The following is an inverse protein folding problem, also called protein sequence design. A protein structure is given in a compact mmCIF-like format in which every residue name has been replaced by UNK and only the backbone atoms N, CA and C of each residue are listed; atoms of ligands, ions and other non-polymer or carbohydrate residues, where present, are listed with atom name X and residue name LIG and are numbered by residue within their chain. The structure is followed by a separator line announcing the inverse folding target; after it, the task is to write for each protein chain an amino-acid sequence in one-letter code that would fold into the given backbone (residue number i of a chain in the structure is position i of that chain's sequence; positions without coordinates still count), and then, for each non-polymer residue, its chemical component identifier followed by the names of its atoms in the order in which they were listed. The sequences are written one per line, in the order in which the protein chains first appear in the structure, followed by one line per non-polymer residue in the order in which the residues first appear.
data_IF_146580081350
#
_entry.id   IF_146580081350
#
_cell.length_a   1.000
_cell.length_b   1.000
_cell.length_c   1.000
_cell.angle_alpha   90.00
_cell.angle_beta   90.00
_cell.angle_gamma   90.00
#
_symmetry.space_group_name_H-M   'P 1'
#
loop_
_entity.id
_entity.type
_entity.pdbx_description
1 polymer ?
#
# COMPACT_ATOMS: atom_id res chain seq x y z
N UNK A 1 47.87 2.97 -55.93
CA UNK A 1 49.53 3.06 -55.15
C UNK A 1 49.44 4.64 -54.14
N UNK A 2 49.50 4.91 -53.14
CA UNK A 2 49.26 5.96 -52.22
C UNK A 2 48.40 6.12 -51.66
N UNK A 3 47.71 5.61 -50.81
CA UNK A 3 47.97 6.19 -48.97
C UNK A 3 47.03 7.74 -48.47
N UNK A 4 46.18 7.28 -47.49
CA UNK A 4 46.36 8.39 -46.34
C UNK A 4 45.66 9.52 -46.63
N UNK A 5 45.04 10.57 -46.24
CA UNK A 5 43.96 10.35 -44.60
C UNK A 5 43.20 11.14 -44.10
N UNK A 6 42.29 10.68 -43.22
CA UNK A 6 41.24 10.78 -42.64
C UNK A 6 41.02 12.68 -42.43
N UNK A 7 40.10 13.22 -42.34
CA UNK A 7 39.62 14.20 -41.76
C UNK A 7 38.37 14.09 -40.81
N UNK A 8 37.96 14.07 -39.52
CA UNK A 8 36.94 14.11 -38.78
C UNK A 8 36.23 15.73 -39.16
N UNK A 9 34.64 15.51 -38.80
CA UNK A 9 34.51 16.88 -38.55
C UNK A 9 32.65 16.43 -38.22
N UNK A 10 32.76 16.08 -36.59
CA UNK A 10 31.59 15.70 -36.08
C UNK A 10 30.85 17.04 -36.11
N UNK A 11 29.51 17.12 -36.27
CA UNK A 11 28.50 18.03 -36.17
C UNK A 11 27.72 17.83 -34.96
N UNK A 12 28.05 18.33 -33.79
CA UNK A 12 27.11 19.04 -32.56
C UNK A 12 25.64 18.19 -32.04
N UNK A 13 26.18 17.58 -31.12
CA UNK A 13 24.94 16.94 -30.16
C UNK A 13 24.91 18.25 -29.63
N UNK A 14 23.73 19.11 -29.43
CA UNK A 14 23.83 20.19 -28.63
C UNK A 14 23.14 19.09 -27.06
N UNK A 15 24.48 19.58 -26.10
CA UNK A 15 24.25 19.10 -24.94
C UNK A 15 23.69 19.84 -24.02
N UNK A 16 22.28 20.25 -23.91
CA UNK A 16 21.68 20.77 -22.96
C UNK A 16 22.08 20.13 -21.24
N UNK A 17 22.74 20.69 -20.25
CA UNK A 17 22.97 20.27 -19.32
C UNK A 17 22.38 21.29 -18.08
N UNK A 18 21.89 20.86 -17.80
CA UNK A 18 21.06 21.37 -16.58
C UNK A 18 21.46 20.61 -14.90
N UNK A 19 22.56 20.80 -14.96
CA UNK A 19 23.27 20.86 -13.32
C UNK A 19 22.61 21.44 -12.46
N UNK A 20 21.48 20.70 -11.63
CA UNK A 20 20.63 21.28 -10.10
C UNK A 20 20.97 19.53 -9.72
N UNK A 21 22.24 19.80 -8.93
CA UNK A 21 22.46 20.99 -7.45
C UNK A 21 21.67 19.89 -6.42
N UNK A 22 22.77 18.74 -6.19
CA UNK A 22 22.43 18.44 -4.93
C UNK A 22 22.39 19.20 -3.91
N UNK A 23 21.05 19.17 -2.98
CA UNK A 23 20.85 20.22 -1.66
C UNK A 23 20.26 18.77 -0.76
N UNK A 24 21.27 17.75 -0.35
CA UNK A 24 20.88 17.54 0.80
C UNK A 24 20.47 18.00 1.75
N UNK A 25 19.53 18.19 2.48
CA UNK A 25 19.24 18.52 3.92
C UNK A 25 18.28 18.05 4.43
N UNK A 26 18.20 17.54 5.43
CA UNK A 26 17.36 16.68 6.15
C UNK A 26 15.61 17.70 6.80
N UNK A 27 14.49 16.71 6.64
CA UNK A 27 13.87 16.96 7.06
C UNK A 27 12.77 15.39 7.46
N UNK A 28 13.97 14.33 7.89
CA UNK A 28 13.19 13.46 8.79
C UNK A 28 12.65 14.02 9.85
N UNK A 29 11.53 14.69 10.23
CA UNK A 29 10.82 15.29 11.44
C UNK A 29 9.33 14.98 11.85
N UNK A 30 9.33 14.26 12.34
CA UNK A 30 7.32 14.24 13.15
C UNK A 30 6.61 13.65 11.97
N UNK A 31 6.16 12.78 11.76
CA UNK A 31 5.03 11.96 11.76
C UNK A 31 4.85 11.59 13.51
N UNK A 32 4.83 12.09 13.97
CA UNK A 32 4.07 12.38 15.07
C UNK A 32 2.53 13.25 15.38
N UNK A 33 2.01 13.39 14.18
CA UNK A 33 1.22 13.10 14.56
C UNK A 33 -0.20 13.02 13.95
N UNK A 34 -0.51 11.37 13.94
CA UNK A 34 -1.41 10.28 13.12
C UNK A 34 -2.71 10.49 14.49
N UNK A 35 -3.45 11.17 14.21
CA UNK A 35 -4.49 11.60 14.98
C UNK A 35 -5.28 10.09 15.41
N UNK A 36 -4.46 9.90 16.60
CA UNK A 36 -5.34 8.31 17.03
C UNK A 36 -6.94 8.68 17.34
N UNK A 37 -7.12 8.16 15.99
CA UNK A 37 -9.04 7.43 16.33
C UNK A 37 -9.35 6.29 16.17
N UNK A 38 -8.58 5.89 17.56
CA UNK A 38 -8.42 4.19 18.00
C UNK A 38 -9.52 3.97 18.34
N UNK A 39 -10.58 2.92 17.30
CA UNK A 39 -11.63 1.94 17.76
C UNK A 39 -10.72 0.74 17.88
N UNK A 40 -9.94 0.24 18.54
CA UNK A 40 -9.60 -1.04 18.92
C UNK A 40 -8.39 -1.26 19.42
N UNK A 41 -8.13 -1.04 21.36
CA UNK A 41 -6.59 -1.08 21.10
C UNK A 41 -6.35 -2.36 21.27
N UNK A 42 -5.99 -3.42 20.16
CA UNK A 42 -5.72 -4.66 20.39
C UNK A 42 -5.33 -4.80 18.71
N UNK A 43 -4.34 -5.40 18.73
CA UNK A 43 -3.67 -6.08 17.21
C UNK A 43 -4.37 -6.54 16.93
N UNK A 44 -4.70 -7.11 15.60
CA UNK A 44 -5.65 -7.86 15.34
C UNK A 44 -5.17 -9.06 14.81
N UNK A 45 -5.48 -10.50 15.52
CA UNK A 45 -4.55 -11.82 14.96
C UNK A 45 -5.13 -11.95 13.14
N UNK A 46 -4.02 -12.11 12.37
CA UNK A 46 -4.42 -12.51 10.61
C UNK A 46 -4.48 -14.17 10.78
N UNK A 47 -3.44 -14.40 11.89
CA UNK A 47 -3.82 -16.47 12.09
C UNK A 47 -5.25 -16.47 12.51
N UNK A 48 -6.06 -15.94 12.94
CA UNK A 48 -7.70 -16.57 12.82
C UNK A 48 -8.42 -15.88 12.05
N UNK A 49 -10.01 -16.53 11.84
CA UNK A 49 -10.88 -16.03 10.95
C UNK A 49 -10.88 -14.71 11.77
N UNK A 50 -11.60 -14.54 10.41
CA UNK A 50 -12.58 -12.35 10.45
C UNK A 50 -13.36 -12.66 10.96
N UNK A 51 -13.88 -11.39 11.54
CA UNK A 51 -15.36 -10.99 12.21
C UNK A 51 -16.24 -10.07 10.96
N UNK A 52 -17.18 -9.75 11.64
CA UNK A 52 -18.45 -8.70 10.87
C UNK A 52 -17.66 -7.99 10.18
N UNK A 53 -16.97 -7.31 10.98
CA UNK A 53 -15.96 -6.11 10.24
C UNK A 53 -14.59 -5.86 9.71
N UNK A 54 -13.86 -7.26 9.79
CA UNK A 54 -12.79 -7.94 9.07
C UNK A 54 -12.88 -8.92 8.87
N UNK A 55 -12.51 -9.06 7.50
CA UNK A 55 -12.00 -10.32 6.47
C UNK A 55 -10.78 -10.48 6.69
N UNK A 56 -10.21 -11.72 7.18
CA UNK A 56 -9.06 -12.95 6.71
C UNK A 56 -9.43 -13.81 6.00
N UNK A 57 -8.15 -13.88 4.91
CA UNK A 57 -8.40 -14.76 4.17
C UNK A 57 -7.48 -15.94 4.17
N UNK A 58 -6.99 -16.77 4.04
CA UNK A 58 -5.40 -17.42 2.91
C UNK A 58 -5.48 -16.86 1.39
N UNK A 59 -4.71 -16.57 0.71
CA UNK A 59 -4.46 -15.93 -0.09
C UNK A 59 -3.63 -17.03 -1.01
N UNK A 60 -3.03 -17.16 -1.90
CA UNK A 60 -1.56 -18.24 -3.00
C UNK A 60 -0.94 -16.99 -2.84
N UNK A 61 0.84 -17.44 -3.40
CA UNK A 61 1.69 -16.65 -3.59
C UNK A 61 1.62 -15.47 -4.85
N UNK A 62 0.82 -16.20 -5.87
CA UNK A 62 0.68 -15.63 -6.71
C UNK A 62 -0.06 -14.46 -6.86
N UNK A 63 -1.10 -14.54 -6.00
CA UNK A 63 -2.09 -13.39 -5.46
C UNK A 63 -1.46 -12.26 -4.88
N UNK A 64 -0.42 -12.56 -3.73
CA UNK A 64 0.10 -11.56 -3.29
C UNK A 64 1.34 -11.22 -3.73
N UNK A 65 1.67 -11.57 -4.81
CA UNK A 65 2.59 -10.75 -6.00
C UNK A 65 1.51 -9.62 -6.71
N UNK A 66 0.69 -10.11 -7.12
CA UNK A 66 -0.26 -9.48 -7.68
C UNK A 66 -0.78 -7.99 -7.18
N UNK A 67 -1.04 -8.51 -5.32
CA UNK A 67 -1.78 -7.55 -4.75
C UNK A 67 0.10 -6.47 -4.88
N UNK A 68 1.03 -7.14 -4.76
CA UNK A 68 2.29 -6.23 -4.56
C UNK A 68 2.71 -5.55 -5.43
N UNK A 69 2.42 -5.95 -6.78
CA UNK A 69 2.29 -4.84 -8.32
C UNK A 69 1.67 -4.08 -8.60
N UNK A 70 0.17 -4.13 -7.94
CA UNK A 70 -0.75 -3.32 -8.14
C UNK A 70 -0.77 -2.31 -7.22
N UNK A 71 0.01 -2.32 -5.92
CA UNK A 71 0.09 -1.65 -5.02
C UNK A 71 1.06 -0.89 -5.10
N UNK A 72 2.25 -1.26 -5.58
CA UNK A 72 3.24 -0.25 -5.78
C UNK A 72 3.46 -0.20 -7.47
N UNK A 73 2.40 -0.11 -8.50
CA UNK A 73 2.50 0.26 -9.77
C UNK A 73 3.77 -0.15 -10.34
N UNK A 74 4.25 -1.83 -10.27
CA UNK A 74 5.37 -2.39 -10.53
C UNK A 74 4.99 -3.65 -11.51
N UNK A 75 5.63 -4.42 -12.63
CA UNK A 75 5.29 -5.42 -13.08
C UNK A 75 5.09 -6.33 -12.15
N UNK A 76 4.38 -7.70 -12.74
CA UNK A 76 4.54 -9.06 -11.75
C UNK A 76 5.61 -9.50 -11.54
N UNK A 77 6.82 -9.30 -12.97
CA UNK A 77 8.11 -10.12 -12.62
C UNK A 77 8.72 -9.17 -11.80
N UNK A 78 8.91 -7.96 -11.40
CA UNK A 78 9.18 -6.71 -10.73
C UNK A 78 9.10 -7.23 -8.70
N UNK A 79 7.85 -7.28 -8.88
CA UNK A 79 6.97 -7.59 -7.75
C UNK A 79 7.36 -9.10 -7.14
N UNK A 80 7.59 -10.37 -8.04
CA UNK A 80 7.95 -11.45 -7.86
C UNK A 80 9.05 -12.17 -7.03
N UNK A 81 10.31 -10.66 -7.97
CA UNK A 81 11.54 -10.80 -7.16
C UNK A 81 11.55 -9.81 -6.17
N UNK A 82 10.94 -8.86 -6.18
CA UNK A 82 11.39 -8.28 -5.01
C UNK A 82 10.03 -9.20 -3.31
N UNK A 83 9.80 -10.14 -3.26
CA UNK A 83 8.60 -10.97 -2.84
C UNK A 83 9.97 -12.19 -2.49
N UNK A 84 10.63 -12.47 -3.08
CA UNK A 84 11.55 -13.81 -3.31
C UNK A 84 12.83 -13.34 -2.49
N UNK A 85 13.41 -11.77 -2.80
CA UNK A 85 14.48 -11.13 -1.79
C UNK A 85 13.60 -11.12 -0.57
N UNK A 86 12.61 -10.89 -0.62
CA UNK A 86 12.25 -9.91 1.16
C UNK A 86 12.14 -11.75 1.73
N UNK A 87 11.43 -12.59 0.96
CA UNK A 87 11.53 -14.15 2.01
C UNK A 87 12.65 -14.32 2.39
N UNK A 88 13.69 -14.50 1.18
CA UNK A 88 15.39 -15.45 1.46
C UNK A 88 15.79 -14.25 2.73
N UNK A 89 15.83 -12.71 2.41
CA UNK A 89 16.25 -12.35 3.71
C UNK A 89 15.64 -12.98 5.09
N UNK A 90 14.59 -12.57 5.33
CA UNK A 90 13.62 -13.40 6.25
C UNK A 90 14.22 -13.99 6.87
N UNK A 91 14.11 -15.69 5.86
CA UNK A 91 14.78 -16.98 6.25
C UNK A 91 16.05 -16.83 6.48
N UNK A 92 17.06 -15.90 6.36
CA UNK A 92 18.57 -16.03 6.40
C UNK A 92 18.85 -15.52 8.17
N UNK A 93 17.90 -14.28 8.08
CA UNK A 93 17.76 -14.32 9.79
C UNK A 93 17.40 -14.94 10.70
N UNK A 94 16.21 -15.51 10.06
CA UNK A 94 15.39 -16.45 11.42
C UNK A 94 16.64 -18.10 11.56
N UNK A 95 17.43 -18.18 10.90
CA UNK A 95 18.79 -19.19 11.09
C UNK A 95 19.45 -18.35 11.69
N UNK A 96 20.24 -17.18 11.21
CA UNK A 96 21.21 -16.87 12.38
C UNK A 96 20.42 -16.38 13.31
N UNK A 97 19.13 -16.25 14.23
CA UNK A 97 18.87 -15.62 15.52
C UNK A 97 18.57 -16.89 15.86
N UNK A 98 18.27 -17.88 15.62
CA UNK A 98 17.59 -19.36 16.01
C UNK A 98 17.83 -20.70 15.10
N UNK A 99 18.87 -20.37 15.70
CA UNK A 99 20.09 -21.80 15.22
C UNK A 99 19.48 -23.12 15.62
N UNK A 100 18.92 -23.18 16.75
CA UNK A 100 18.32 -24.49 17.05
C UNK A 100 17.05 -24.75 16.45
N UNK A 101 16.36 -23.49 15.59
CA UNK A 101 15.52 -24.09 14.16
C UNK A 101 16.36 -24.58 12.91
N UNK A 102 17.31 -25.63 12.99
CA UNK A 102 18.01 -26.03 11.85
C UNK A 102 17.28 -26.10 10.53
N UNK A 103 17.92 -25.59 9.52
CA UNK A 103 17.47 -26.08 8.47
C UNK A 103 15.89 -24.93 7.84
N UNK A 104 15.98 -23.78 7.98
CA UNK A 104 15.14 -22.84 8.00
C UNK A 104 14.85 -22.61 6.25
N UNK A 105 16.06 -22.43 5.93
CA UNK A 105 16.44 -21.93 4.25
C UNK A 105 15.57 -22.88 3.56
N UNK A 106 14.78 -24.24 4.06
CA UNK A 106 14.36 -25.47 3.14
C UNK A 106 13.00 -25.35 3.52
N UNK A 107 12.10 -24.45 4.37
CA UNK A 107 10.91 -24.84 5.12
C UNK A 107 10.45 -23.41 4.45
N UNK A 108 10.55 -23.42 2.85
CA UNK A 108 9.38 -22.00 2.56
C UNK A 108 8.10 -22.69 2.37
N UNK A 109 7.84 -24.25 2.96
CA UNK A 109 6.42 -24.94 2.92
C UNK A 109 5.95 -24.01 3.87
N UNK A 110 6.76 -23.65 4.65
CA UNK A 110 5.81 -23.18 6.25
C UNK A 110 5.28 -21.46 6.19
N UNK A 111 5.42 -21.34 4.94
CA UNK A 111 5.07 -19.68 4.88
C UNK A 111 3.45 -20.13 4.06
N UNK A 112 2.97 -18.81 4.61
CA UNK A 112 1.14 -19.04 4.81
C UNK A 112 1.39 -17.35 4.48
N UNK A 113 0.26 -17.32 3.25
CA UNK A 113 0.02 -16.09 2.72
C UNK A 113 -1.48 -15.44 3.06
N UNK A 114 -1.75 -14.42 3.64
CA UNK A 114 -3.07 -14.12 4.20
C UNK A 114 -3.45 -12.74 4.03
N UNK A 115 -4.64 -12.33 3.42
CA UNK A 115 -4.97 -11.07 3.22
C UNK A 115 -5.90 -10.95 4.46
N UNK A 116 -5.82 -9.39 4.79
CA UNK A 116 -6.67 -9.00 5.73
C UNK A 116 -7.34 -7.71 5.16
N UNK A 117 -8.61 -7.63 5.34
CA UNK A 117 -8.69 -6.36 4.84
C UNK A 117 -9.65 -5.77 6.10
N UNK A 118 -9.75 -4.81 6.48
CA UNK A 118 -10.98 -3.38 7.52
C UNK A 118 -11.79 -2.63 7.14
N UNK A 119 -12.99 -2.04 6.43
CA UNK A 119 -13.58 -1.10 6.69
C UNK A 119 -14.10 -0.26 7.60
N UNK A 120 -13.74 0.89 7.02
CA UNK A 120 -13.63 2.42 7.21
C UNK A 120 -14.94 3.30 7.00
N UNK A 121 -15.85 3.64 7.42
CA UNK A 121 -16.75 4.57 7.52
C UNK A 121 -16.09 6.14 7.79
N UNK A 122 -16.36 6.80 6.16
CA UNK A 122 -16.33 7.81 6.48
C UNK A 122 -16.75 8.86 7.63
N UNK A 123 -16.23 9.80 8.34
CA UNK A 123 -16.54 10.70 9.56
C UNK A 123 -17.81 11.06 9.40
N UNK A 124 -17.54 12.36 8.04
CA UNK A 124 -18.56 13.39 7.57
C UNK A 124 -19.62 12.66 6.83
N UNK A 125 -19.42 11.39 6.49
CA UNK A 125 -20.91 10.99 5.37
C UNK A 125 -20.69 9.74 5.59
N UNK A 126 -21.80 9.21 6.50
CA UNK A 126 -22.08 7.33 6.72
C UNK A 126 -21.88 6.22 5.57
N UNK A 127 -22.90 7.30 4.06
CA UNK A 127 -22.70 6.82 3.14
C UNK A 127 -21.57 6.10 2.11
N UNK A 128 -20.61 6.98 2.60
CA UNK A 128 -19.07 6.67 1.93
C UNK A 128 -18.35 5.49 2.43
N UNK A 129 -17.72 4.86 2.08
CA UNK A 129 -16.66 3.66 3.10
C UNK A 129 -15.39 2.82 2.10
N UNK A 130 -14.46 3.08 2.38
CA UNK A 130 -13.17 2.83 2.12
C UNK A 130 -12.73 1.87 3.09
N UNK A 131 -12.17 0.22 1.72
CA UNK A 131 -11.60 -0.65 2.94
C UNK A 131 -9.77 -0.51 2.63
N UNK A 132 -9.68 -0.77 3.33
CA UNK A 132 -7.80 -0.97 3.98
C UNK A 132 -7.60 -2.81 3.30
N UNK A 133 -6.87 -2.68 2.75
CA UNK A 133 -6.65 -4.11 2.52
C UNK A 133 -5.10 -4.49 2.84
N UNK A 134 -4.59 -5.12 3.21
CA UNK A 134 -2.99 -5.53 3.25
C UNK A 134 -2.80 -7.34 3.12
N UNK A 135 -1.98 -7.75 2.33
CA UNK A 135 -1.33 -8.69 2.41
C UNK A 135 -0.52 -9.59 2.97
N UNK A 136 0.05 -10.83 3.62
CA UNK A 136 0.60 -10.74 4.33
C UNK A 136 1.45 -12.01 4.00
N UNK A 137 2.99 -12.12 4.32
CA UNK A 137 3.82 -12.98 3.99
C UNK A 137 3.83 -13.57 5.42
N UNK A 138 3.82 -15.24 5.96
CA UNK A 138 3.84 -14.88 7.61
C UNK A 138 4.54 -16.71 7.61
N UNK A 139 6.00 -16.23 8.04
CA UNK A 139 6.06 -17.86 8.35
C UNK A 139 5.79 -18.81 9.78
N UNK A 140 5.85 -19.58 9.62
CA UNK A 140 5.31 -20.50 11.30
C UNK A 140 6.53 -21.20 11.22
N UNK A 141 6.55 -21.96 12.02
CA UNK A 141 7.41 -23.16 13.02
C UNK A 141 6.82 -23.07 14.61
N UNK A 142 6.50 -24.52 14.22
CA UNK A 142 5.59 -24.57 15.60
C UNK A 142 5.25 -23.46 16.28
N UNK A 143 5.14 -23.08 17.58
CA UNK A 143 4.24 -22.26 18.25
C UNK A 143 4.73 -20.87 17.60
N UNK A 144 6.05 -20.44 17.31
CA UNK A 144 6.43 -19.22 16.16
C UNK A 144 5.95 -19.08 15.30
N UNK A 145 5.78 -17.89 15.33
CA UNK A 145 4.87 -16.75 14.21
C UNK A 145 5.60 -15.81 13.62
N UNK A 146 6.22 -15.35 12.57
CA UNK A 146 6.36 -14.09 12.12
C UNK A 146 5.91 -13.52 11.05
N UNK A 147 5.62 -12.22 10.54
CA UNK A 147 5.73 -11.25 9.46
C UNK A 147 6.82 -11.22 9.11
N UNK A 148 7.27 -11.81 7.70
CA UNK A 148 7.90 -11.68 6.72
C UNK A 148 8.48 -10.27 5.68
N UNK A 149 7.16 -9.61 5.46
CA UNK A 149 6.70 -8.43 4.91
C UNK A 149 5.00 -8.59 4.97
N UNK A 150 4.72 -6.89 3.85
CA UNK A 150 3.59 -6.77 3.63
C UNK A 150 2.96 -6.15 2.92
N UNK A 151 2.24 -6.07 1.85
CA UNK A 151 1.94 -4.87 0.84
C UNK A 151 0.38 -4.48 1.44
N UNK A 152 -0.09 -3.62 1.26
CA UNK A 152 -1.02 -2.54 2.02
C UNK A 152 -1.92 -1.69 0.45
N UNK A 153 -3.28 -1.40 0.20
CA UNK A 153 -3.59 -1.06 -0.54
C UNK A 153 -5.08 -0.77 0.24
N UNK A 154 -5.74 0.17 -0.88
CA UNK A 154 -7.28 0.29 -0.41
C UNK A 154 -8.34 0.53 -1.32
N UNK A 155 -9.40 0.25 -1.55
CA UNK A 155 -10.22 0.56 -2.58
C UNK A 155 -11.83 1.00 -1.76
N UNK A 156 -12.56 1.43 -2.88
CA UNK A 156 -13.72 1.77 -2.29
C UNK A 156 -14.69 0.53 -1.99
N UNK A 157 -15.37 0.72 -0.50
CA UNK A 157 -16.40 -0.32 0.12
C UNK A 157 -17.72 -0.06 -0.41
N UNK A 158 -17.89 1.44 -0.36
CA UNK A 158 -19.71 1.70 -0.46
C UNK A 158 -19.01 3.17 -0.71
N UNK A 159 -20.12 3.94 -1.34
CA UNK A 159 -20.78 5.09 -1.91
C UNK A 159 -22.05 5.28 -2.64
N UNK A 160 -22.17 6.71 -2.60
CA UNK A 160 -23.37 6.87 -2.96
C UNK A 160 -23.28 7.12 -4.69
N UNK A 161 -24.10 7.15 -5.44
CA UNK A 161 -23.73 7.69 -6.78
C UNK A 161 -22.51 7.32 -7.91
N UNK A 162 -21.86 7.83 -8.66
CA UNK A 162 -20.48 7.13 -9.36
C UNK A 162 -19.56 7.62 -8.22
N UNK A 163 -19.25 7.03 -7.33
CA UNK A 163 -18.64 7.65 -6.35
C UNK A 163 -17.05 6.31 -6.63
N UNK A 164 -16.07 7.09 -6.49
CA UNK A 164 -15.03 6.62 -6.40
C UNK A 164 -13.41 6.54 -5.41
N UNK A 165 -12.64 5.93 -4.64
CA UNK A 165 -11.84 6.00 -3.83
C UNK A 165 -10.41 6.08 -4.38
N UNK A 166 -10.44 7.81 -4.41
CA UNK A 166 -8.42 7.74 -4.74
C UNK A 166 -7.36 7.37 -3.26
N UNK A 167 -6.74 6.52 -3.78
CA UNK A 167 -5.62 6.58 -2.47
C UNK A 167 -4.13 7.35 -2.81
N UNK A 168 -4.44 8.49 -2.17
CA UNK A 168 -3.10 9.09 -2.64
C UNK A 168 -1.82 8.85 -1.73
N UNK A 169 -2.31 8.13 -0.41
CA UNK A 169 -0.41 7.44 0.14
C UNK A 169 -0.69 6.61 0.66
N UNK A 170 0.15 5.19 1.26
CA UNK A 170 0.19 3.88 1.95
C UNK A 170 1.08 4.18 2.87
N UNK A 171 1.18 3.76 3.90
CA UNK A 171 2.45 3.36 4.71
C UNK A 171 2.36 2.32 5.17
N UNK A 172 3.40 1.45 6.02
CA UNK A 172 3.20 0.15 7.01
C UNK A 172 4.99 0.29 7.62
N UNK A 173 4.75 -1.13 8.48
CA UNK A 173 5.95 -1.39 8.97
C UNK A 173 7.04 -1.90 8.22
N UNK A 174 8.48 -0.98 8.14
CA UNK A 174 9.17 -1.31 7.29
C UNK A 174 9.94 -2.25 7.82
N UNK A 175 10.84 -2.29 8.89
CA UNK A 175 11.95 -3.65 9.50
C UNK A 175 10.83 -4.52 9.60
N UNK A 176 11.09 -5.63 8.52
CA UNK A 176 11.20 -7.24 8.75
C UNK A 176 11.80 -8.13 9.41
N UNK A 177 11.56 -9.35 9.90
CA UNK A 177 10.57 -10.20 10.35
C UNK A 177 9.67 -9.03 11.44
N UNK A 178 8.42 -9.14 12.11
CA UNK A 178 7.97 -8.79 12.88
C UNK A 178 6.66 -10.05 13.42
N UNK A 179 6.47 -9.83 14.82
CA UNK A 179 5.05 -10.31 15.32
C UNK A 179 3.84 -9.46 15.18
N UNK A 180 4.21 -8.26 14.81
CA UNK A 180 3.26 -7.05 14.92
C UNK A 180 3.52 -6.10 13.49
N UNK A 181 2.55 -5.88 12.57
CA UNK A 181 2.63 -4.77 11.49
C UNK A 181 1.48 -3.72 11.52
N UNK A 182 2.08 -2.69 11.87
CA UNK A 182 0.53 -1.20 11.92
C UNK A 182 0.93 -0.94 9.89
N UNK A 183 0.01 -0.92 9.32
CA UNK A 183 -0.37 -0.89 7.91
C UNK A 183 -1.62 0.77 7.76
N UNK A 184 -1.03 1.60 6.94
CA UNK A 184 -2.07 2.64 6.92
C UNK A 184 -2.14 3.42 5.28
N UNK A 185 -3.13 3.68 5.12
CA UNK A 185 -3.63 4.58 3.33
C UNK A 185 -4.53 5.49 4.21
N UNK A 186 -3.90 6.89 2.75
CA UNK A 186 -4.87 7.88 3.28
C UNK A 186 -5.43 8.20 1.88
N UNK A 187 -6.66 8.52 1.37
CA UNK A 187 -7.08 8.82 0.33
C UNK A 187 -8.42 9.42 0.46
N UNK A 188 -9.17 9.80 -0.39
CA UNK A 188 -10.67 11.00 -0.56
C UNK A 188 -11.45 9.65 -1.61
N UNK A 189 -12.91 10.31 -1.21
CA UNK A 189 -13.57 9.94 -1.98
C UNK A 189 -14.01 11.13 -3.12
N UNK A 190 -14.22 10.65 -4.54
CA UNK A 190 -14.49 11.54 -5.31
C UNK A 190 -16.01 11.08 -5.92
N UNK A 191 -17.25 12.00 -6.26
CA UNK A 191 -18.57 11.45 -6.98
C UNK A 191 -19.02 12.41 -7.33
N UNK A 192 -19.96 12.04 -8.33
CA UNK A 192 -19.92 12.86 -9.58
C UNK A 192 -21.80 12.93 -9.47
N UNK A 193 -22.49 13.99 -9.37
CA UNK A 193 -24.23 14.07 -9.50
C UNK A 193 -24.33 14.80 -10.94
N UNK A 194 -24.94 13.94 -11.95
CA UNK A 194 -25.74 14.72 -12.62
C UNK A 194 -27.44 15.10 -12.44
N UNK A 195 -27.77 16.22 -12.25
CA UNK A 195 -28.48 17.21 -12.20
C UNK A 195 -29.14 17.74 -13.40
N UNK A 196 -30.43 17.76 -13.72
CA UNK A 196 -31.37 18.58 -14.17
C UNK A 196 -31.86 19.39 -13.52
N UNK A 197 -31.32 20.81 -14.16
CA UNK A 197 -31.11 22.13 -13.81
C UNK A 197 -30.26 22.81 -12.73
N UNK A 198 -30.05 24.07 -12.66
CA UNK A 198 -29.39 24.73 -11.64
C UNK A 198 -30.09 24.82 -9.89
N UNK A 199 -29.87 23.53 -9.74
CA UNK A 199 -30.54 22.80 -8.24
C UNK A 199 -29.36 23.17 -7.42
N UNK A 200 -29.00 24.06 -6.39
CA UNK A 200 -27.81 23.98 -5.20
C UNK A 200 -27.69 22.54 -4.77
N UNK A 201 -26.97 22.09 -5.12
CA UNK A 201 -27.08 20.60 -4.04
C UNK A 201 -25.33 20.57 -3.41
N UNK A 202 -25.64 20.17 -1.86
CA UNK A 202 -24.37 20.39 -1.10
C UNK A 202 -24.13 18.50 -0.90
N UNK A 203 -22.96 17.90 -0.59
CA UNK A 203 -22.98 16.77 -0.26
C UNK A 203 -22.17 16.80 1.29
N UNK A 204 -22.45 16.29 2.14
CA UNK A 204 -22.08 16.55 3.61
C UNK A 204 -20.37 15.84 3.30
N UNK A 205 -19.37 16.53 3.93
CA UNK A 205 -18.14 16.37 3.74
C UNK A 205 -17.56 16.36 2.84
N UNK A 206 -17.92 16.96 1.36
CA UNK A 206 -17.27 16.97 -0.05
C UNK A 206 -17.53 18.47 -0.03
N UNK A 207 -16.23 19.02 -0.79
CA UNK A 207 -16.38 20.26 -1.80
C UNK A 207 -16.45 20.12 -2.86
N UNK A 208 -16.79 21.20 -3.96
CA UNK A 208 -17.39 20.87 -5.16
C UNK A 208 -15.57 21.32 -5.76
N UNK A 209 -15.38 20.17 -6.50
CA UNK A 209 -14.06 20.53 -7.34
C UNK A 209 -14.44 20.84 -8.98
N UNK A 210 -15.00 21.10 -9.19
CA UNK A 210 -15.92 21.24 -10.93
C UNK A 210 -17.43 21.03 -10.89
N UNK A 211 -18.02 22.16 -12.08
CA UNK A 211 -19.37 22.48 -12.35
C UNK A 211 -19.84 22.81 -13.70
N UNK A 212 -19.93 21.57 -14.60
CA UNK A 212 -20.84 21.89 -15.91
C UNK A 212 -21.93 22.14 -15.92
N UNK A 213 -22.63 22.41 -16.86
CA UNK A 213 -23.95 23.10 -17.04
C UNK A 213 -25.03 21.83 -16.63
N UNK A 214 -24.46 20.29 -16.05
CA UNK A 214 -25.52 19.48 -15.49
C UNK A 214 -24.61 18.51 -14.90
N UNK A 215 -23.79 18.52 -14.31
CA UNK A 215 -22.94 17.64 -13.97
C UNK A 215 -21.92 18.39 -12.80
N UNK A 216 -21.63 17.83 -11.49
CA UNK A 216 -20.49 18.58 -10.11
C UNK A 216 -19.63 17.29 -10.14
N UNK A 217 -18.80 17.22 -9.80
CA UNK A 217 -17.79 16.67 -9.13
C UNK A 217 -17.70 16.78 -8.06
N UNK A 218 -17.82 16.11 -6.80
CA UNK A 218 -17.67 16.67 -5.08
C UNK A 218 -16.36 15.57 -4.78
N UNK A 219 -15.40 16.10 -4.07
CA UNK A 219 -14.33 15.92 -3.30
C UNK A 219 -14.12 15.63 -1.91
N UNK A 220 -14.17 14.60 -1.14
CA UNK A 220 -14.44 15.15 0.27
C UNK A 220 -12.53 15.12 0.59
N UNK A 221 -12.90 15.92 2.61
CA UNK A 221 -11.29 15.71 2.72
C UNK A 221 -11.10 14.11 3.12
N UNK A 222 -9.73 14.48 3.14
CA UNK A 222 -8.96 13.11 2.86
C UNK A 222 -9.54 12.42 4.34
N UNK A 223 -9.59 10.97 4.20
CA UNK A 223 -9.62 9.91 5.26
C UNK A 223 -8.45 9.39 5.63
N UNK A 224 -8.23 9.08 6.81
CA UNK A 224 -6.78 8.18 7.02
C UNK A 224 -7.19 6.91 7.70
N UNK A 225 -6.74 5.67 7.19
CA UNK A 225 -7.29 4.25 7.73
C UNK A 225 -5.96 3.83 8.17
N UNK A 226 -5.97 2.97 9.18
CA UNK A 226 -4.58 2.56 10.32
C UNK A 226 -5.10 1.44 11.13
N UNK A 227 -4.46 0.45 11.15
CA UNK A 227 -4.68 -0.69 11.58
C UNK A 227 -3.50 -1.43 11.92
N UNK A 228 -3.40 -1.93 13.55
CA UNK A 228 -2.11 -2.97 13.38
C UNK A 228 -2.51 -4.36 13.47
N UNK A 229 -1.65 -5.36 12.95
CA UNK A 229 -1.99 -6.47 12.52
C UNK A 229 -1.20 -7.55 13.38
N UNK A 230 -1.54 -8.74 14.34
CA UNK A 230 -0.57 -9.49 15.04
C UNK A 230 -0.67 -10.74 14.05
N UNK A 231 0.28 -11.81 14.50
CA UNK A 231 0.49 -13.43 14.51
C UNK A 231 0.06 -14.36 15.66
N UNK A 232 -0.01 -13.20 16.26
CA UNK A 232 -0.69 -13.74 18.67
C UNK A 232 -1.91 -12.94 18.20
#
# INVERSE_FOLDING_TARGET
MKTNRISKNVKALILSGLIIGSTSLANIANADTIEKNVNSNNPINIMTEGNEEIEIKEITRDQYVENLAKDQGITIQEADKIAEDRTEKALEKINKEMPQMKNVKSARSNIVWRQASWTQTYPKNKSFKAELIASFEVWTGGSFRQINSCTVGSSLAAGQHKASWNQLTDWKTTSYPVTRATVGVTGKFMTTVTTGGNVGMSLPGFSVSGSGSTTKTFVSNSMTMQREWSVY
#
